data_IF_236068060228
#
_entry.id   IF_236068060228
#
_cell.length_a   1.000
_cell.length_b   1.000
_cell.length_c   1.000
_cell.angle_alpha   90.00
_cell.angle_beta   90.00
_cell.angle_gamma   90.00
#
_symmetry.space_group_name_H-M   'P 1'
#
loop_
_entity.id
_entity.type
_entity.pdbx_description
1 polymer ?
#
# COMPACT_ATOMS: atom_id res chain seq x y z
N UNK A 1 92.48 20.87 -61.89
CA UNK A 1 92.53 20.01 -61.81
C UNK A 1 91.31 19.29 -61.28
N UNK A 2 90.71 18.42 -62.29
CA UNK A 2 89.51 18.05 -62.32
C UNK A 2 89.52 16.49 -61.31
N UNK A 3 89.22 15.67 -60.84
CA UNK A 3 88.61 14.45 -60.66
C UNK A 3 86.80 14.11 -59.95
N UNK A 4 86.06 13.53 -61.31
CA UNK A 4 85.25 13.39 -61.12
C UNK A 4 84.92 12.34 -60.02
N UNK A 5 83.95 11.90 -59.41
CA UNK A 5 83.86 11.01 -58.33
C UNK A 5 82.36 10.48 -58.82
N UNK A 6 81.84 9.15 -59.30
CA UNK A 6 80.67 8.81 -59.81
C UNK A 6 80.09 8.41 -58.48
N UNK A 7 78.80 8.62 -58.76
CA UNK A 7 77.77 8.50 -57.22
C UNK A 7 76.66 6.99 -57.63
N UNK A 8 77.07 6.29 -57.07
CA UNK A 8 76.28 4.71 -57.27
C UNK A 8 74.69 5.04 -56.48
N UNK A 9 73.61 5.01 -57.38
CA UNK A 9 72.12 5.32 -56.79
C UNK A 9 71.69 3.86 -56.61
N UNK A 10 72.28 3.82 -55.02
CA UNK A 10 70.80 2.57 -54.21
C UNK A 10 69.35 2.94 -54.54
N UNK A 11 68.54 2.00 -55.40
CA UNK A 11 67.12 2.22 -55.46
C UNK A 11 66.55 1.28 -53.84
N UNK A 12 66.26 2.19 -53.10
CA UNK A 12 65.35 1.47 -52.47
C UNK A 12 63.87 1.02 -52.84
N UNK A 13 63.17 -0.02 -52.68
CA UNK A 13 61.63 -0.30 -52.97
C UNK A 13 60.88 -0.33 -51.52
N UNK A 14 59.42 0.14 -52.11
CA UNK A 14 58.77 0.83 -51.28
C UNK A 14 58.49 -0.76 -50.63
N UNK A 15 58.25 -1.55 -49.19
CA UNK A 15 57.95 -2.47 -48.74
C UNK A 15 56.76 -1.55 -48.17
N UNK A 16 55.32 -1.86 -48.68
CA UNK A 16 53.93 -1.76 -48.38
C UNK A 16 53.45 -2.66 -47.09
N UNK A 17 53.59 -1.70 -45.76
CA UNK A 17 53.10 -2.94 -44.43
C UNK A 17 51.11 -2.19 -44.67
N UNK A 18 50.85 -3.45 -45.18
CA UNK A 18 49.47 -3.67 -45.03
C UNK A 18 49.10 -3.40 -43.23
N UNK A 19 49.01 -1.96 -42.73
CA UNK A 19 48.07 -1.51 -41.63
C UNK A 19 46.73 -2.44 -41.76
N UNK A 20 46.39 -3.46 -40.78
CA UNK A 20 45.51 -4.17 -40.50
C UNK A 20 44.45 -3.35 -39.30
N UNK A 21 43.82 -2.76 -40.05
CA UNK A 21 42.93 -1.96 -39.11
C UNK A 21 42.21 -2.46 -38.35
N UNK A 22 41.75 -2.98 -37.35
CA UNK A 22 40.56 -3.27 -36.19
C UNK A 22 39.16 -2.67 -36.32
N UNK A 23 38.52 -3.32 -37.20
CA UNK A 23 37.01 -3.36 -37.27
C UNK A 23 36.73 -3.46 -35.49
N UNK A 24 36.51 -2.52 -34.68
CA UNK A 24 35.65 -2.29 -34.00
C UNK A 24 34.23 -2.57 -34.56
N UNK A 25 33.53 -3.72 -34.17
CA UNK A 25 32.24 -4.08 -34.31
C UNK A 25 31.70 -3.49 -32.79
N UNK A 26 30.80 -2.77 -33.29
CA UNK A 26 29.90 -2.28 -31.89
C UNK A 26 29.08 -3.64 -31.51
N UNK A 27 29.72 -4.34 -30.05
CA UNK A 27 28.54 -5.22 -29.95
C UNK A 27 27.28 -3.92 -28.56
N UNK A 28 26.36 -4.92 -29.61
CA UNK A 28 24.99 -3.83 -29.05
C UNK A 28 25.34 -4.73 -27.38
N UNK A 29 25.30 -3.67 -26.39
CA UNK A 29 25.00 -4.10 -25.15
C UNK A 29 22.93 -3.73 -25.35
N UNK A 30 22.73 -4.85 -25.42
CA UNK A 30 21.00 -4.72 -24.93
C UNK A 30 21.18 -4.95 -23.54
N UNK A 31 20.81 -3.97 -23.32
CA UNK A 31 20.81 -3.71 -21.89
C UNK A 31 19.69 -4.75 -21.63
N UNK A 32 19.85 -5.67 -20.92
CA UNK A 32 18.27 -6.69 -20.58
C UNK A 32 17.57 -5.61 -19.89
N UNK A 33 16.29 -5.16 -20.46
CA UNK A 33 15.65 -4.72 -19.30
C UNK A 33 15.48 -5.34 -18.15
N UNK A 34 15.46 -4.96 -17.19
CA UNK A 34 14.96 -5.81 -15.82
C UNK A 34 13.48 -6.30 -16.25
N UNK A 35 13.54 -7.69 -16.02
CA UNK A 35 11.99 -8.30 -16.59
C UNK A 35 11.15 -7.49 -15.79
N UNK A 36 10.11 -6.85 -16.25
CA UNK A 36 9.18 -6.26 -16.38
C UNK A 36 9.00 -6.84 -14.68
N UNK A 37 9.00 -5.59 -13.91
CA UNK A 37 8.79 -6.47 -12.18
C UNK A 37 6.96 -6.91 -12.62
N UNK A 38 7.12 -7.88 -12.36
CA UNK A 38 5.31 -8.85 -12.59
C UNK A 38 4.72 -7.88 -11.46
N UNK A 39 3.29 -6.95 -11.98
CA UNK A 39 2.87 -6.26 -11.28
C UNK A 39 2.80 -7.08 -9.60
N UNK A 40 3.36 -6.64 -8.39
CA UNK A 40 3.12 -7.30 -7.67
C UNK A 40 1.62 -7.42 -7.19
N UNK A 41 1.21 -8.64 -7.14
CA UNK A 41 0.00 -8.35 -6.52
C UNK A 41 -0.42 -8.79 -5.05
N UNK A 42 -1.11 -7.37 -4.56
CA UNK A 42 -0.93 -7.36 -3.33
C UNK A 42 -2.18 -8.31 -2.43
N UNK A 43 -2.47 -9.31 -1.68
CA UNK A 43 -3.40 -9.92 -1.17
C UNK A 43 -3.57 -9.79 0.35
N UNK A 44 -4.27 -9.56 1.36
CA UNK A 44 -4.43 -9.32 2.60
C UNK A 44 -5.34 -9.64 3.37
N UNK A 45 -5.60 -9.08 4.53
CA UNK A 45 -6.13 -8.06 5.32
C UNK A 45 -5.93 -7.30 6.27
N UNK A 46 -6.90 -6.86 6.94
CA UNK A 46 -6.59 -6.02 7.64
C UNK A 46 -6.64 -6.92 9.77
N UNK A 47 -5.60 -6.54 10.28
CA UNK A 47 -5.68 -7.07 10.93
C UNK A 47 -5.63 -5.48 12.39
N UNK A 48 -6.85 -5.63 12.63
CA UNK A 48 -7.30 -4.72 13.63
C UNK A 48 -7.09 -5.26 15.29
N UNK A 49 -7.04 -4.39 16.22
CA UNK A 49 -7.07 -4.53 17.58
C UNK A 49 -6.10 -3.63 18.13
N UNK A 50 -5.00 -3.12 17.24
CA UNK A 50 -4.28 -1.85 18.43
C UNK A 50 -4.80 -0.42 17.70
N UNK A 51 -6.35 -0.25 17.69
CA UNK A 51 -6.65 1.10 17.55
C UNK A 51 -7.97 1.32 18.02
N UNK A 52 -8.46 0.04 18.78
CA UNK A 52 -9.02 -0.62 19.81
C UNK A 52 -9.45 0.32 21.08
N UNK A 53 -10.65 0.70 21.66
CA UNK A 53 -11.00 1.73 22.15
C UNK A 53 -10.50 3.11 22.44
N UNK A 54 -10.50 3.39 21.07
CA UNK A 54 -10.12 5.15 20.63
C UNK A 54 -10.78 5.97 21.77
N UNK A 55 -11.86 5.53 22.23
CA UNK A 55 -12.19 6.86 23.52
C UNK A 55 -11.14 6.41 24.68
N UNK A 56 -10.46 5.64 24.55
CA UNK A 56 -9.63 5.33 26.23
C UNK A 56 -8.03 5.67 25.72
N UNK A 57 -7.70 6.95 25.75
CA UNK A 57 -5.95 7.14 25.54
C UNK A 57 -5.20 7.62 26.73
N UNK A 58 -4.77 6.79 27.04
CA UNK A 58 -3.54 5.77 26.30
C UNK A 58 -4.16 4.77 25.94
N UNK A 59 -4.50 4.42 26.83
CA UNK A 59 -5.61 2.97 27.18
C UNK A 59 -4.58 2.08 28.11
N UNK A 60 -4.54 0.77 27.92
CA UNK A 60 -4.12 0.07 28.69
C UNK A 60 -3.50 -1.59 27.58
N UNK A 61 -2.47 -1.69 27.46
CA UNK A 61 -1.88 -2.77 26.21
C UNK A 61 -2.51 -3.98 27.24
N UNK A 62 -3.17 -4.80 26.04
CA UNK A 62 -3.33 -6.64 26.72
C UNK A 62 -5.06 -6.24 27.17
N UNK A 63 -5.48 -5.33 27.59
CA UNK A 63 -6.79 -4.42 28.28
C UNK A 63 -8.09 -3.84 27.32
N UNK A 64 -7.45 -2.57 26.93
CA UNK A 64 -7.82 -1.73 25.93
C UNK A 64 -7.83 -1.98 24.40
N UNK A 65 -6.44 -2.49 24.25
CA UNK A 65 -6.00 -2.57 22.85
C UNK A 65 -4.94 -3.88 22.91
N UNK A 66 -5.53 -4.42 21.62
CA UNK A 66 -4.22 -5.49 21.25
C UNK A 66 -3.39 -5.86 20.40
N UNK A 67 -2.71 -5.82 20.35
CA UNK A 67 -1.71 -6.19 18.57
C UNK A 67 -1.90 -7.60 18.23
N UNK A 68 -2.07 -7.57 17.07
CA UNK A 68 -1.98 -9.10 16.49
C UNK A 68 -0.96 -10.41 16.90
N UNK A 69 -1.66 -11.44 16.89
CA UNK A 69 -0.68 -12.75 17.72
C UNK A 69 0.82 -13.17 16.23
N UNK A 70 1.74 -13.58 16.52
CA UNK A 70 2.73 -13.84 15.48
C UNK A 70 1.78 -15.48 14.88
N UNK A 71 0.66 -16.19 15.47
CA UNK A 71 -0.08 -17.37 15.11
C UNK A 71 -1.00 -16.47 13.86
N UNK A 72 -1.53 -15.65 14.26
CA UNK A 72 -2.39 -15.25 13.37
C UNK A 72 -2.08 -14.52 11.83
N UNK A 73 -0.62 -13.62 11.92
CA UNK A 73 0.15 -13.53 10.82
C UNK A 73 0.40 -14.69 9.90
N UNK A 74 0.87 -15.89 10.90
CA UNK A 74 1.20 -17.11 10.12
C UNK A 74 -0.39 -17.68 9.41
N UNK A 75 -1.50 -17.81 10.15
CA UNK A 75 -2.50 -18.31 9.80
C UNK A 75 -3.13 -17.68 8.22
N UNK A 76 -2.61 -16.47 8.01
CA UNK A 76 -3.19 -15.50 7.05
C UNK A 76 -2.04 -15.93 5.77
N UNK A 77 -0.43 -15.47 6.33
CA UNK A 77 0.30 -16.13 5.19
C UNK A 77 0.35 -17.20 4.82
N UNK A 78 -0.18 -18.32 5.29
CA UNK A 78 -0.08 -19.79 5.12
C UNK A 78 -1.24 -19.79 4.14
N UNK A 79 -2.17 -19.20 4.04
CA UNK A 79 -3.14 -19.18 3.27
C UNK A 79 -2.90 -18.19 1.84
N UNK A 80 -1.91 -17.60 1.94
CA UNK A 80 -0.67 -17.01 0.84
C UNK A 80 -1.14 -15.15 0.56
N UNK A 81 -1.24 -15.19 1.69
CA UNK A 81 -1.47 -13.76 1.75
C UNK A 81 -0.33 -13.10 2.15
N UNK A 82 -0.28 -12.12 1.52
CA UNK A 82 1.50 -11.14 1.40
C UNK A 82 1.43 -9.39 2.08
N UNK A 83 0.08 -9.37 2.08
CA UNK A 83 -0.11 -7.97 2.63
C UNK A 83 -0.77 -7.50 4.42
N UNK A 84 -0.43 -7.16 4.87
CA UNK A 84 -1.20 -6.97 5.95
C UNK A 84 -1.62 -5.13 6.91
N UNK A 85 -2.69 -5.10 7.14
CA UNK A 85 -3.26 -3.83 7.29
C UNK A 85 -3.29 -3.50 8.89
N UNK A 86 -2.05 -2.77 9.56
CA UNK A 86 -2.65 -2.12 10.71
C UNK A 86 -3.05 -1.08 11.32
N UNK A 87 -4.31 -1.06 11.52
CA UNK A 87 -4.97 0.39 12.54
C UNK A 87 -4.13 0.58 13.10
N UNK A 88 -3.74 1.40 13.75
CA UNK A 88 -3.19 2.65 15.08
C UNK A 88 -3.75 3.47 15.27
N UNK A 89 -3.64 4.23 16.37
CA UNK A 89 -4.06 5.65 16.77
C UNK A 89 -3.07 6.47 16.86
N UNK A 90 -2.92 7.41 16.23
CA UNK A 90 -2.07 9.10 16.03
C UNK A 90 -2.11 9.36 17.37
N UNK A 91 -2.97 9.49 18.72
CA UNK A 91 -2.97 9.79 20.23
C UNK A 91 -2.43 8.95 20.93
N UNK A 92 -1.70 7.59 20.21
CA UNK A 92 -1.07 6.68 21.08
C UNK A 92 0.31 6.59 20.64
N UNK A 93 0.53 6.92 19.21
CA UNK A 93 1.63 7.23 19.01
C UNK A 93 2.26 8.60 19.14
N UNK A 94 1.71 9.46 19.58
CA UNK A 94 2.14 11.16 19.65
C UNK A 94 1.39 11.14 20.55
N UNK A 95 1.75 11.31 22.06
CA UNK A 95 0.60 11.75 22.96
C UNK A 95 0.16 12.98 23.10
N UNK A 96 1.26 14.23 22.46
CA UNK A 96 0.66 15.59 22.26
C UNK A 96 1.17 15.69 20.89
N UNK A 97 1.02 17.02 20.44
CA UNK A 97 1.28 17.42 18.99
C UNK A 97 2.82 17.62 19.24
N UNK A 98 3.65 17.10 18.15
CA UNK A 98 4.85 17.97 17.70
C UNK A 98 5.66 17.08 18.69
N UNK A 99 5.49 16.19 19.71
CA UNK A 99 6.12 15.65 20.85
C UNK A 99 6.85 14.35 20.12
N UNK A 100 8.31 13.62 20.46
CA UNK A 100 8.64 12.55 20.32
C UNK A 100 7.30 11.27 20.46
N UNK A 101 7.67 10.48 18.90
CA UNK A 101 6.52 9.13 19.39
C UNK A 101 6.78 8.15 20.25
N UNK A 102 5.57 8.00 21.13
CA UNK A 102 5.48 7.16 22.55
C UNK A 102 6.34 5.95 21.87
N UNK A 103 7.40 5.46 23.02
CA UNK A 103 8.62 4.40 22.45
C UNK A 103 7.87 3.26 22.95
N UNK A 104 7.04 2.71 23.61
CA UNK A 104 6.52 1.98 23.82
C UNK A 104 5.06 1.51 23.17
N UNK A 105 4.25 2.32 22.48
CA UNK A 105 3.21 1.78 21.24
C UNK A 105 4.38 1.66 20.02
N UNK A 106 5.39 2.06 19.47
CA UNK A 106 5.92 2.17 18.58
C UNK A 106 6.72 1.10 18.55
N UNK A 107 7.46 0.61 19.60
CA UNK A 107 8.02 -0.59 19.48
C UNK A 107 7.11 -1.58 19.23
N UNK A 108 5.88 -1.62 20.00
CA UNK A 108 5.00 -2.91 19.33
C UNK A 108 4.43 -2.90 17.68
N UNK A 109 4.29 -1.73 16.97
CA UNK A 109 4.44 -1.95 16.29
C UNK A 109 5.74 -2.20 14.96
N UNK A 110 6.59 -1.36 15.64
CA UNK A 110 8.19 -2.03 15.05
C UNK A 110 8.18 -4.04 15.26
N UNK A 111 7.22 -4.54 16.10
CA UNK A 111 7.53 -5.86 16.34
C UNK A 111 6.56 -6.66 15.53
N UNK A 112 5.40 -5.93 15.62
CA UNK A 112 4.83 -6.15 14.60
C UNK A 112 4.99 -6.39 12.71
N UNK A 113 5.40 -5.14 12.73
CA UNK A 113 5.70 -5.17 11.24
C UNK A 113 7.52 -6.13 10.96
N UNK A 114 8.06 -6.36 11.71
CA UNK A 114 9.08 -7.29 12.17
C UNK A 114 8.83 -9.04 12.10
N UNK A 115 7.63 -9.51 12.80
CA UNK A 115 7.38 -10.51 12.56
C UNK A 115 6.64 -10.51 11.19
N UNK A 116 5.42 -9.28 10.75
CA UNK A 116 5.67 -9.78 9.06
C UNK A 116 6.41 -9.85 8.18
N UNK A 117 7.82 -9.22 8.05
CA UNK A 117 8.13 -8.97 7.41
C UNK A 117 9.27 -10.71 7.40
N UNK A 118 9.16 -11.23 8.63
CA UNK A 118 9.85 -12.24 9.02
C UNK A 118 9.69 -13.72 7.84
N UNK A 119 8.08 -13.55 7.80
CA UNK A 119 7.57 -14.49 6.60
C UNK A 119 7.29 -13.43 5.15
N UNK A 120 7.81 -12.51 4.96
CA UNK A 120 8.29 -12.57 3.93
C UNK A 120 7.21 -11.23 3.30
N UNK A 121 6.34 -10.82 4.02
CA UNK A 121 4.83 -9.72 3.99
C UNK A 121 5.68 -8.52 3.92
N UNK A 122 4.37 -7.84 3.65
CA UNK A 122 4.29 -6.52 3.82
C UNK A 122 3.18 -5.67 4.73
N UNK A 123 3.56 -4.72 4.98
CA UNK A 123 3.01 -3.88 6.23
C UNK A 123 2.12 -2.26 5.79
N UNK A 124 0.52 -2.50 5.43
CA UNK A 124 0.39 -1.31 6.00
C UNK A 124 0.14 -0.50 7.22
N UNK A 125 0.82 0.45 7.55
CA UNK A 125 0.62 1.24 8.82
C UNK A 125 -0.43 2.75 8.73
N UNK A 126 -1.55 2.21 8.86
CA UNK A 126 -2.83 2.71 9.02
C UNK A 126 -2.98 3.89 10.03
N UNK A 127 -3.07 5.48 9.89
CA UNK A 127 -3.70 5.90 11.23
C UNK A 127 -5.25 6.12 11.22
N UNK A 128 -5.71 5.11 11.74
CA UNK A 128 -7.40 4.58 11.73
C UNK A 128 -7.97 6.12 12.73
N UNK A 129 -8.00 7.13 12.53
CA UNK A 129 -8.24 7.99 13.24
C UNK A 129 -9.65 9.42 12.57
N UNK A 130 -9.77 8.67 11.42
CA UNK A 130 -10.94 9.42 10.76
C UNK A 130 -10.75 10.92 10.33
N UNK A 131 -9.49 11.27 9.88
CA UNK A 131 -8.85 13.12 9.64
C UNK A 131 -8.98 13.55 11.37
N UNK A 132 -8.97 13.09 12.18
CA UNK A 132 -8.68 13.29 13.76
C UNK A 132 -7.81 13.07 14.26
N UNK A 133 -7.32 14.32 15.77
CA UNK A 133 -6.71 14.06 16.85
C UNK A 133 -7.28 14.34 17.96
N UNK A 134 -7.65 13.28 18.91
CA UNK A 134 -8.51 13.20 20.30
C UNK A 134 -9.75 13.98 20.16
N UNK A 135 -10.14 13.62 18.94
CA UNK A 135 -11.83 13.58 17.91
C UNK A 135 -11.83 15.43 17.64
N UNK A 136 -10.92 16.32 17.60
CA UNK A 136 -10.78 17.17 16.65
C UNK A 136 -10.48 17.03 15.13
N UNK A 137 -11.29 17.89 14.41
CA UNK A 137 -10.77 17.52 13.07
C UNK A 137 -9.39 18.47 12.61
N UNK A 138 -8.24 17.72 11.61
CA UNK A 138 -7.60 18.32 11.38
C UNK A 138 -7.75 19.64 10.24
N UNK A 139 -6.98 20.32 10.29
CA UNK A 139 -7.36 21.80 9.25
C UNK A 139 -7.44 22.96 10.08
N UNK A 140 -7.65 23.08 11.55
CA UNK A 140 -8.14 24.13 12.00
C UNK A 140 -6.79 24.50 13.41
N UNK A 141 -6.93 25.57 14.12
CA UNK A 141 -5.99 26.21 14.65
C UNK A 141 -5.90 25.23 15.63
N UNK A 142 -6.39 23.95 16.01
CA UNK A 142 -6.33 23.28 17.33
C UNK A 142 -5.27 22.12 17.15
N UNK A 143 -5.91 21.82 15.74
CA UNK A 143 -4.98 20.19 15.10
C UNK A 143 -4.65 20.95 13.45
N UNK A 144 -3.48 21.40 13.24
CA UNK A 144 -3.16 21.84 11.92
C UNK A 144 -2.45 20.51 10.68
N UNK A 145 -2.60 20.90 9.95
CA UNK A 145 -2.43 20.23 8.97
C UNK A 145 -0.94 20.05 9.02
N UNK A 146 0.18 21.14 9.62
CA UNK A 146 1.44 21.36 9.81
C UNK A 146 1.80 19.89 10.91
N UNK A 147 0.84 19.69 12.11
CA UNK A 147 0.73 18.60 13.17
C UNK A 147 0.96 17.44 12.64
N UNK A 148 -0.01 17.04 11.88
CA UNK A 148 -0.18 15.87 10.49
C UNK A 148 1.27 15.75 10.02
N UNK A 149 1.85 16.79 9.80
CA UNK A 149 3.44 16.35 8.69
C UNK A 149 4.20 16.43 9.70
N UNK A 150 4.18 16.78 11.23
CA UNK A 150 5.34 16.33 11.78
C UNK A 150 5.14 14.86 12.38
N UNK A 151 3.76 13.95 12.26
CA UNK A 151 3.56 13.05 12.43
C UNK A 151 4.13 11.97 11.49
N UNK A 152 3.76 12.34 10.29
CA UNK A 152 4.69 11.78 9.03
C UNK A 152 6.02 12.13 8.78
N UNK A 153 6.65 13.16 9.40
CA UNK A 153 7.72 13.24 9.15
C UNK A 153 8.64 11.92 10.19
N UNK A 154 7.93 11.98 11.61
CA UNK A 154 8.55 10.55 12.38
C UNK A 154 8.29 9.88 12.02
N UNK A 155 7.17 9.66 11.59
CA UNK A 155 6.94 7.84 11.06
C UNK A 155 8.16 7.63 9.79
N UNK A 156 8.36 8.47 8.71
CA UNK A 156 8.91 8.51 7.69
C UNK A 156 10.36 8.00 8.32
N UNK A 157 10.76 8.86 9.21
CA UNK A 157 12.12 8.66 10.18
C UNK A 157 12.46 7.35 10.62
N UNK A 158 11.31 6.83 11.35
CA UNK A 158 10.95 5.48 11.96
C UNK A 158 11.20 4.52 11.14
N UNK A 159 10.71 4.71 9.67
CA UNK A 159 10.47 3.43 8.56
C UNK A 159 11.22 3.63 7.49
N UNK A 160 11.78 4.42 7.00
CA UNK A 160 12.81 5.17 5.60
C UNK A 160 12.92 3.70 4.81
N UNK A 161 14.17 3.11 5.96
CA UNK A 161 15.05 1.75 5.30
C UNK A 161 14.13 0.81 6.12
N UNK A 162 12.70 0.45 5.40
CA UNK A 162 12.12 -0.83 5.49
C UNK A 162 10.90 -0.65 4.19
N UNK A 163 11.14 -0.83 2.99
CA UNK A 163 10.31 -0.55 1.89
C UNK A 163 9.01 -1.75 2.14
N UNK A 164 9.06 -2.56 2.88
CA UNK A 164 7.80 -3.17 3.20
C UNK A 164 7.04 -2.69 4.33
N UNK A 165 7.08 -1.72 4.59
CA UNK A 165 6.09 -0.73 5.21
C UNK A 165 5.60 0.28 4.28
N UNK A 166 4.41 0.33 4.24
CA UNK A 166 3.52 1.14 3.44
C UNK A 166 2.59 1.96 4.40
N UNK A 167 2.85 3.74 3.90
CA UNK A 167 2.07 4.28 4.76
C UNK A 167 1.02 4.75 4.45
N UNK A 168 -0.03 4.44 4.85
CA UNK A 168 -2.04 4.48 5.46
C UNK A 168 -1.92 5.62 5.85
N UNK A 169 -1.75 7.02 4.94
CA UNK A 169 -1.95 8.59 5.73
C UNK A 169 -2.64 8.53 6.72
N UNK A 170 -4.43 7.97 6.30
CA UNK A 170 -5.64 8.44 7.28
C UNK A 170 -6.80 7.23 7.17
N UNK A 171 -7.35 6.71 7.86
CA UNK A 171 -8.14 6.12 7.66
C UNK A 171 -9.71 6.74 7.29
N UNK A 172 -10.50 7.04 6.31
CA UNK A 172 -11.40 7.39 6.04
C UNK A 172 -11.65 9.02 6.79
N UNK A 173 -10.93 9.96 5.92
CA UNK A 173 -10.71 10.95 6.58
C UNK A 173 -12.37 11.88 6.29
N UNK A 174 -12.82 12.46 7.46
CA UNK A 174 -14.00 12.88 7.48
C UNK A 174 -14.05 14.83 7.49
N UNK A 175 -13.14 15.38 6.90
CA UNK A 175 -12.54 16.43 6.44
C UNK A 175 -14.73 17.57 5.60
N UNK A 176 -14.48 18.49 5.31
CA UNK A 176 -15.75 18.85 5.00
C UNK A 176 -15.81 19.17 3.80
N UNK A 177 -14.43 19.13 2.94
CA UNK A 177 -14.26 19.50 1.30
C UNK A 177 -13.07 18.36 0.97
N UNK A 178 -13.20 17.89 0.09
CA UNK A 178 -12.03 16.87 -0.49
C UNK A 178 -10.66 17.30 -1.09
N UNK A 179 -11.19 18.97 -1.05
CA UNK A 179 -10.11 20.17 -0.99
C UNK A 179 -9.08 20.34 0.11
N UNK A 180 -9.82 20.37 1.28
CA UNK A 180 -9.22 20.23 3.01
C UNK A 180 -8.45 18.88 2.70
N UNK A 181 -8.49 17.96 2.79
CA UNK A 181 -8.59 16.84 2.74
C UNK A 181 -7.02 16.16 2.23
N UNK A 182 -7.52 17.16 0.64
CA UNK A 182 -6.39 17.00 -0.43
C UNK A 182 -4.94 18.23 0.30
N UNK A 183 -5.45 19.02 0.59
CA UNK A 183 -4.45 20.15 1.58
C UNK A 183 -3.62 19.26 2.36
N UNK A 184 -4.21 18.86 3.63
CA UNK A 184 -3.85 17.98 4.51
C UNK A 184 -2.86 16.90 4.40
N UNK A 185 -3.25 16.09 3.15
CA UNK A 185 -2.73 14.55 2.48
C UNK A 185 -1.63 15.20 2.47
N UNK A 186 -1.17 15.94 1.23
CA UNK A 186 0.11 16.69 0.66
C UNK A 186 1.18 16.88 1.87
N UNK A 187 0.71 17.69 3.16
CA UNK A 187 1.24 18.15 3.77
C UNK A 187 1.93 16.65 5.03
N UNK A 188 1.05 15.58 4.56
CA UNK A 188 1.62 14.55 4.99
C UNK A 188 2.68 13.79 4.21
N UNK A 189 2.21 13.46 2.87
CA UNK A 189 3.16 13.31 2.13
C UNK A 189 4.61 13.85 1.89
N UNK A 190 4.57 15.55 2.18
CA UNK A 190 5.98 16.15 2.45
C UNK A 190 6.65 15.48 3.24
N UNK A 191 5.80 15.40 4.12
CA UNK A 191 6.87 15.26 6.10
C UNK A 191 7.33 13.64 5.96
N UNK A 192 6.89 12.78 5.46
CA UNK A 192 6.94 11.65 5.18
C UNK A 192 8.51 11.60 4.08
N UNK A 193 8.34 12.50 3.30
CA UNK A 193 9.72 12.67 2.08
C UNK A 193 10.59 13.30 2.48
N UNK A 194 10.34 14.92 3.29
CA UNK A 194 11.58 15.29 4.19
C UNK A 194 11.98 14.57 5.38
N UNK A 195 11.68 13.30 5.70
CA UNK A 195 12.44 12.61 6.45
C UNK A 195 13.13 11.63 5.40
N UNK A 196 13.27 11.73 4.32
CA UNK A 196 14.22 10.75 3.20
C UNK A 196 13.59 9.61 2.80
N UNK A 197 12.15 9.05 3.61
CA UNK A 197 11.03 7.83 2.96
C UNK A 197 10.85 8.12 1.93
N UNK A 198 11.25 7.26 1.05
CA UNK A 198 10.09 6.53 -0.33
C UNK A 198 9.46 5.58 -0.36
N UNK A 199 9.13 5.06 0.95
CA UNK A 199 7.57 4.02 1.40
C UNK A 199 7.07 4.18 0.53
N UNK A 200 5.82 3.43 -0.32
CA UNK A 200 4.66 3.79 -0.95
C UNK A 200 3.77 4.54 0.21
N UNK A 201 3.36 5.31 -0.41
CA UNK A 201 1.97 5.89 0.96
C UNK A 201 1.08 5.73 -0.02
N UNK A 202 -0.44 5.59 0.88
CA UNK A 202 -1.28 5.46 0.31
C UNK A 202 -2.38 6.61 0.94
N UNK A 203 -3.37 6.85 -0.16
CA UNK A 203 -3.89 8.40 0.05
C UNK A 203 -5.06 8.20 -0.05
N UNK A 204 -5.90 8.04 1.11
CA UNK A 204 -7.38 8.25 1.29
C UNK A 204 -8.33 9.39 0.45
N UNK A 205 -9.67 9.04 0.78
CA UNK A 205 -10.31 10.22 -0.35
C UNK A 205 -11.69 10.60 1.19
N UNK A 206 -11.79 11.80 1.04
CA UNK A 206 -12.86 11.80 1.94
C UNK A 206 -14.72 10.90 1.87
N UNK A 207 -15.34 10.71 2.46
CA UNK A 207 -16.98 10.56 2.50
C UNK A 207 -16.41 8.39 2.43
N UNK A 208 -15.75 8.18 3.44
CA UNK A 208 -15.54 6.89 4.24
C UNK A 208 -14.89 6.60 3.03
N UNK A 209 -13.74 7.02 2.33
CA UNK A 209 -12.86 6.50 1.18
C UNK A 209 -13.96 5.68 -0.03
N UNK A 210 -15.44 6.02 0.08
CA UNK A 210 -15.98 5.10 -0.68
C UNK A 210 -15.60 5.15 -2.35
N UNK A 211 -15.50 3.78 -2.85
CA UNK A 211 -14.49 3.80 -4.27
C UNK A 211 -15.74 3.73 -5.04
N UNK A 212 -17.16 3.99 -5.09
CA UNK A 212 -17.94 4.55 -5.90
C UNK A 212 -18.13 6.18 -6.47
N UNK A 213 -18.07 6.90 -4.95
CA UNK A 213 -17.92 8.41 -5.04
C UNK A 213 -16.51 9.00 -5.46
N UNK A 214 -15.52 8.33 -5.21
CA UNK A 214 -13.66 8.90 -5.73
C UNK A 214 -13.83 9.91 -6.74
N UNK A 215 -14.10 9.10 -7.88
CA UNK A 215 -13.38 9.64 -9.34
C UNK A 215 -14.37 11.30 -9.38
N UNK A 216 -15.47 11.52 -8.81
CA UNK A 216 -16.41 12.66 -8.97
C UNK A 216 -15.66 13.27 -7.80
N UNK A 217 -15.60 12.81 -6.60
CA UNK A 217 -15.74 14.05 -5.27
C UNK A 217 -14.08 13.99 -5.22
N UNK A 218 -13.04 13.43 -5.50
CA UNK A 218 -11.77 13.39 -4.83
C UNK A 218 -11.15 13.56 -6.35
N UNK A 219 -11.17 12.94 -7.00
CA UNK A 219 -10.48 12.74 -8.62
C UNK A 219 -9.78 13.50 -8.97
N UNK A 220 -10.31 14.87 -9.19
CA UNK A 220 -9.93 16.22 -9.11
C UNK A 220 -8.91 16.98 -8.49
N UNK A 221 -8.78 16.47 -7.15
CA UNK A 221 -8.11 17.04 -6.20
C UNK A 221 -6.90 15.95 -6.17
N UNK A 222 -7.17 14.51 -6.33
CA UNK A 222 -6.27 13.42 -6.70
C UNK A 222 -5.03 13.98 -7.34
N UNK A 223 -5.53 14.17 -8.29
CA UNK A 223 -4.79 14.59 -10.13
C UNK A 223 -3.56 16.09 -9.24
N UNK A 224 -4.30 16.68 -8.34
CA UNK A 224 -2.96 17.71 -8.10
C UNK A 224 -2.08 17.48 -7.15
N UNK A 225 -2.50 16.28 -6.54
CA UNK A 225 -1.82 15.95 -5.12
C UNK A 225 -0.15 15.52 -6.19
N UNK A 226 1.34 15.44 -5.15
CA UNK A 226 2.68 15.90 -5.93
C UNK A 226 3.12 14.72 -5.02
N UNK A 227 4.04 14.03 -5.48
CA UNK A 227 4.77 12.92 -4.09
C UNK A 227 6.07 13.23 -5.06
N UNK A 228 7.19 13.76 -4.58
CA UNK A 228 8.68 13.32 -4.74
C UNK A 228 9.28 12.36 -5.16
N UNK A 229 8.35 11.23 -4.30
CA UNK A 229 9.15 10.05 -4.62
C UNK A 229 8.63 9.45 -5.68
N UNK A 230 7.37 9.92 -6.37
CA UNK A 230 6.55 9.23 -7.23
C UNK A 230 6.52 7.52 -7.04
N UNK A 231 5.69 7.68 -5.80
CA UNK A 231 5.60 5.98 -5.30
C UNK A 231 3.97 6.90 -3.99
N UNK A 232 3.09 7.18 -4.89
CA UNK A 232 1.85 7.20 -4.08
C UNK A 232 0.91 6.57 -4.89
N UNK A 233 -0.08 5.80 -4.33
CA UNK A 233 -1.36 4.82 -4.55
C UNK A 233 -2.09 5.77 -4.03
N UNK A 234 -3.74 5.00 -4.45
CA UNK A 234 -4.96 6.17 -4.01
C UNK A 234 -5.50 4.49 -3.48
N UNK A 235 -5.82 4.98 -1.95
CA UNK A 235 -6.48 3.78 -1.09
C UNK A 235 -8.09 3.86 -1.20
N UNK A 236 -8.92 3.37 -1.28
CA UNK A 236 -10.64 3.34 -1.30
C UNK A 236 -11.20 2.34 -0.34
N UNK A 237 -12.09 2.26 0.13
CA UNK A 237 -13.03 1.47 0.77
C UNK A 237 -14.49 1.15 0.14
N UNK A 238 -14.96 0.03 0.17
CA UNK A 238 -16.29 -0.49 -0.47
C UNK A 238 -17.05 -1.34 0.30
N UNK A 239 -18.20 -1.25 0.62
CA UNK A 239 -18.74 -2.56 0.89
C UNK A 239 -20.43 -2.70 0.77
N UNK A 240 -20.63 -3.91 0.44
CA UNK A 240 -21.69 -4.26 -0.57
C UNK A 240 -22.87 -4.41 0.39
N UNK A 241 -23.18 -3.99 1.33
CA UNK A 241 -24.37 -4.08 1.78
C UNK A 241 -25.33 -2.85 0.69
N UNK A 242 -26.63 -2.62 1.42
CA UNK A 242 -27.38 -1.51 0.44
C UNK A 242 -26.99 -0.29 0.19
N UNK A 243 -26.05 0.20 1.94
CA UNK A 243 -26.03 1.44 1.69
C UNK A 243 -24.71 2.19 1.96
N UNK A 244 -23.58 0.26 1.64
CA UNK A 244 -22.19 0.46 1.46
C UNK A 244 -21.58 0.69 3.10
N UNK A 245 -22.24 0.47 4.11
CA UNK A 245 -21.73 1.03 5.77
C UNK A 245 -21.20 -0.26 6.60
N UNK A 246 -21.11 -1.02 5.44
CA UNK A 246 -20.73 -2.56 6.13
C UNK A 246 -20.92 -2.84 7.20
N UNK A 247 -22.13 -2.43 7.66
CA UNK A 247 -23.10 -2.79 8.62
C UNK A 247 -24.25 -3.78 8.88
N UNK A 248 -24.63 -4.49 7.61
CA UNK A 248 -25.53 -5.39 7.06
C UNK A 248 -24.86 -6.76 6.61
N UNK A 249 -25.66 -7.89 6.99
CA UNK A 249 -25.22 -8.88 7.30
C UNK A 249 -25.68 -9.57 5.57
N UNK A 250 -26.50 -8.57 4.74
CA UNK A 250 -26.72 -9.31 3.59
C UNK A 250 -26.15 -8.15 2.42
N UNK A 251 -25.83 -8.58 1.20
CA UNK A 251 -24.78 -7.88 0.44
C UNK A 251 -26.04 -7.44 -0.68
N UNK A 252 -26.02 -6.65 -1.96
CA UNK A 252 -26.52 -6.25 -2.87
C UNK A 252 -26.05 -7.33 -4.24
N UNK A 253 -27.03 -7.39 -5.06
CA UNK A 253 -26.78 -8.28 -6.50
C UNK A 253 -24.96 -7.68 -6.69
N UNK A 254 -24.62 -9.11 -7.19
CA UNK A 254 -23.16 -9.09 -7.56
C UNK A 254 -22.86 -8.36 -9.15
N UNK A 255 -23.61 -7.61 -9.31
CA UNK A 255 -23.03 -7.04 -10.85
C UNK A 255 -22.94 -5.23 -10.25
N UNK A 256 -24.52 -4.71 -9.29
CA UNK A 256 -23.88 -3.88 -8.40
C UNK A 256 -23.20 -3.69 -7.99
N UNK A 257 -22.97 -4.76 -6.86
CA UNK A 257 -21.21 -4.41 -6.16
C UNK A 257 -19.88 -4.47 -7.06
N UNK A 258 -19.90 -4.68 -7.87
CA UNK A 258 -19.03 -4.87 -8.87
C UNK A 258 -18.77 -3.43 -9.62
N UNK A 259 -20.22 -2.97 -10.17
CA UNK A 259 -20.10 -1.62 -11.05
C UNK A 259 -20.13 -0.74 -9.54
N UNK A 260 -20.14 -1.06 -8.20
CA UNK A 260 -19.23 0.10 -7.29
C UNK A 260 -17.75 0.52 -7.01
N UNK A 261 -17.20 -0.47 -8.39
CA UNK A 261 -15.73 -0.17 -7.75
C UNK A 261 -15.45 0.33 -9.54
N UNK A 262 -15.92 0.58 -10.17
CA UNK A 262 -15.72 0.31 -11.73
C UNK A 262 -15.51 1.70 -12.07
N UNK A 263 -16.27 2.96 -11.66
CA UNK A 263 -16.04 4.47 -12.00
C UNK A 263 -14.32 4.67 -11.24
N UNK A 264 -14.14 4.24 -10.59
CA UNK A 264 -12.41 4.35 -9.77
C UNK A 264 -11.63 3.81 -10.77
N UNK A 265 -11.86 2.51 -11.06
CA UNK A 265 -11.21 1.53 -12.05
C UNK A 265 -10.92 2.45 -13.30
N UNK A 266 -12.12 3.06 -13.94
CA UNK A 266 -11.91 3.86 -14.94
C UNK A 266 -11.03 5.16 -14.82
N UNK A 267 -11.39 6.04 -13.51
CA UNK A 267 -10.55 6.80 -13.21
C UNK A 267 -8.77 6.35 -13.20
N UNK A 268 -8.33 5.80 -12.65
CA UNK A 268 -7.22 4.94 -12.44
C UNK A 268 -6.67 4.59 -14.07
N UNK A 269 -7.24 4.32 -14.89
CA UNK A 269 -6.73 3.93 -15.92
C UNK A 269 -6.51 5.27 -17.11
N UNK A 270 -7.19 6.25 -16.97
CA UNK A 270 -7.30 7.54 -17.67
C UNK A 270 -6.51 8.13 -17.45
N UNK A 271 -6.17 8.30 -15.72
CA UNK A 271 -4.79 8.82 -14.78
C UNK A 271 -3.91 8.24 -14.91
N UNK A 272 -3.82 7.29 -15.59
CA UNK A 272 -2.38 6.39 -15.14
C UNK A 272 -1.66 6.50 -13.81
N UNK A 273 -3.28 6.37 -12.86
CA UNK A 273 -2.73 6.36 -11.04
C UNK A 273 -2.29 4.60 -10.98
N UNK A 274 -2.45 4.30 -9.53
CA UNK A 274 -2.77 2.42 -9.18
C UNK A 274 -3.64 2.95 -7.84
N UNK A 275 -4.53 1.68 -7.64
CA UNK A 275 -5.49 1.91 -6.51
C UNK A 275 -5.03 0.53 -5.87
N UNK A 276 -5.84 0.82 -4.14
CA UNK A 276 -5.58 -0.24 -3.30
C UNK A 276 -6.97 -0.40 -3.05
N UNK A 277 -7.49 -1.59 -2.77
CA UNK A 277 -8.66 -1.70 -1.69
C UNK A 277 -8.27 -2.10 -0.76
N UNK A 278 -8.34 -0.76 0.63
CA UNK A 278 -7.95 -1.38 1.79
C UNK A 278 -8.57 -1.78 2.48
N UNK A 279 -10.22 -1.00 2.60
CA UNK A 279 -10.87 -2.18 3.41
C UNK A 279 -12.59 -2.79 1.94
N UNK A 280 -12.87 -4.10 2.62
CA UNK A 280 -13.82 -4.42 1.92
C UNK A 280 -14.51 -5.39 2.59
N UNK A 281 -15.68 -5.95 3.02
CA UNK A 281 -16.15 -7.13 3.50
C UNK A 281 -17.33 -7.29 3.23
N UNK A 282 -18.00 -9.04 3.47
CA UNK A 282 -18.89 -9.58 2.82
C UNK A 282 -19.98 -10.41 4.08
N UNK A 283 -21.14 -10.38 4.04
CA UNK A 283 -21.97 -11.58 4.84
C UNK A 283 -21.05 -12.49 4.35
N UNK A 284 -21.78 -13.76 5.40
CA UNK A 284 -22.07 -15.12 4.94
C UNK A 284 -22.82 -15.79 4.25
N UNK A 285 -23.77 -15.19 3.79
CA UNK A 285 -24.70 -16.02 2.80
C UNK A 285 -24.44 -16.58 1.70
N UNK A 286 -25.20 -17.16 0.58
CA UNK A 286 -24.66 -17.02 -0.64
C UNK A 286 -24.26 -16.26 -1.58
N UNK A 287 -25.40 -15.15 -1.55
CA UNK A 287 -25.36 -13.48 -2.48
C UNK A 287 -24.51 -13.37 -1.90
N UNK A 288 -23.96 -12.83 -0.76
CA UNK A 288 -22.54 -12.37 -0.52
C UNK A 288 -21.01 -12.64 -0.88
N UNK A 289 -21.39 -14.35 -1.04
CA UNK A 289 -20.49 -15.18 -1.20
C UNK A 289 -19.77 -15.06 -3.22
N UNK A 290 -20.81 -15.19 -3.39
CA UNK A 290 -20.67 -14.72 -4.95
C UNK A 290 -20.36 -13.32 -5.34
N UNK A 291 -20.83 -12.31 -4.64
CA UNK A 291 -20.68 -11.09 -4.51
C UNK A 291 -19.05 -10.73 -4.06
N UNK A 292 -18.44 -11.35 -3.52
CA UNK A 292 -16.93 -11.87 -3.36
C UNK A 292 -16.06 -12.26 -4.24
N UNK A 293 -16.80 -13.64 -4.54
CA UNK A 293 -15.88 -13.88 -5.63
C UNK A 293 -15.74 -13.47 -7.20
N UNK A 294 -17.39 -12.57 -7.53
CA UNK A 294 -17.22 -11.54 -8.42
C UNK A 294 -16.35 -9.81 -8.30
N UNK A 295 -16.22 -9.70 -6.73
CA UNK A 295 -14.91 -9.25 -6.60
C UNK A 295 -13.48 -9.04 -6.84
N UNK A 296 -13.37 -9.95 -6.32
CA UNK A 296 -12.11 -10.53 -6.37
C UNK A 296 -11.25 -11.09 -8.03
N UNK A 297 -12.22 -11.38 -8.86
CA UNK A 297 -12.50 -11.99 -9.70
C UNK A 297 -12.23 -10.44 -10.85
N UNK A 298 -12.80 -9.20 -10.31
CA UNK A 298 -12.92 -8.00 -11.17
C UNK A 298 -11.46 -7.43 -10.65
N UNK A 299 -11.20 -7.61 -8.99
CA UNK A 299 -9.76 -7.17 -8.69
C UNK A 299 -8.50 -8.01 -9.47
N UNK A 300 -8.64 -8.94 -9.23
CA UNK A 300 -7.84 -10.04 -10.72
C UNK A 300 -7.68 -9.03 -11.82
N UNK A 301 -8.77 -9.26 -12.81
CA UNK A 301 -8.92 -8.72 -14.23
C UNK A 301 -8.22 -7.47 -14.47
N UNK A 302 -8.56 -6.15 -13.64
CA UNK A 302 -7.95 -5.38 -13.44
C UNK A 302 -6.84 -5.03 -12.61
N UNK A 303 -5.92 -5.96 -12.89
CA UNK A 303 -4.60 -5.80 -11.64
C UNK A 303 -3.37 -4.87 -12.52
N UNK A 304 -3.81 -4.60 -13.96
CA UNK A 304 -2.90 -2.95 -14.43
C UNK A 304 -3.03 -1.81 -13.25
N UNK A 305 -3.95 -1.83 -12.70
CA UNK A 305 -4.28 -0.30 -12.19
C UNK A 305 -4.17 -0.44 -10.37
N UNK A 306 -4.55 -2.11 -10.35
CA UNK A 306 -5.21 -2.85 -9.16
C UNK A 306 -3.85 -3.26 -8.35
N UNK A 307 -3.27 -2.46 -7.14
CA UNK A 307 -2.24 -3.18 -6.76
C UNK A 307 -2.52 -4.58 -5.62
N UNK A 308 -3.80 -4.13 -5.55
CA UNK A 308 -4.21 -5.46 -4.30
C UNK A 308 -5.22 -4.68 -3.59
N UNK A 309 -5.88 -5.38 -2.27
CA UNK A 309 -6.77 -5.80 -1.42
C UNK A 309 -6.27 -5.80 -0.19
N UNK A 310 -7.03 -5.38 1.31
CA UNK A 310 -7.39 -5.76 2.07
C UNK A 310 -8.09 -6.14 2.42
N UNK A 311 -8.61 -7.43 3.27
CA UNK A 311 -10.41 -8.10 3.44
C UNK A 311 -10.54 -7.09 4.86
N UNK A 312 -11.75 -6.60 5.28
CA UNK A 312 -11.97 -5.81 6.94
C UNK A 312 -12.92 -6.90 7.06
N UNK A 313 -12.54 -7.50 8.41
CA UNK A 313 -10.93 -8.26 9.05
C UNK A 313 -10.77 -9.27 9.42
N UNK A 314 -10.00 -9.45 10.70
CA UNK A 314 -9.34 -10.17 11.39
C UNK A 314 -8.69 -9.32 12.44
N UNK A 315 -7.95 -10.74 13.58
CA UNK A 315 -7.37 -9.97 14.66
C UNK A 315 -8.01 -10.28 15.46
N UNK A 316 -7.61 -9.46 16.80
CA UNK A 316 -7.93 -10.24 18.21
C UNK A 316 -9.81 -9.71 18.41
N UNK A 317 -10.02 -10.19 19.14
CA UNK A 317 -11.74 -9.91 19.98
C UNK A 317 -12.83 -9.72 19.09
N UNK A 318 -12.39 -10.21 17.51
CA UNK A 318 -13.50 -10.15 16.51
C UNK A 318 -14.91 -11.12 16.78
N UNK A 319 -14.42 -12.07 17.15
CA UNK A 319 -15.51 -13.15 17.83
C UNK A 319 -16.73 -13.76 16.59
N UNK A 320 -17.63 -13.48 16.57
CA UNK A 320 -18.52 -14.04 15.97
C UNK A 320 -19.03 -12.43 14.64
N UNK A 321 -18.12 -11.55 14.47
CA UNK A 321 -18.48 -10.84 13.91
C UNK A 321 -18.73 -11.56 12.06
N UNK A 322 -19.76 -10.48 11.37
CA UNK A 322 -20.02 -11.14 9.79
C UNK A 322 -19.20 -11.03 9.45
N UNK A 323 -18.35 -10.12 9.39
CA UNK A 323 -17.14 -10.68 7.89
C UNK A 323 -15.83 -10.98 8.66
N UNK A 324 -16.07 -11.15 9.97
CA UNK A 324 -14.28 -11.55 10.37
C UNK A 324 -13.92 -12.92 9.68
N UNK A 325 -12.60 -12.67 9.15
CA UNK A 325 -11.71 -14.14 8.60
C UNK A 325 -11.73 -14.65 9.56
N UNK A 326 -11.05 -14.46 11.14
CA UNK A 326 -10.37 -15.19 11.79
C UNK A 326 -11.12 -16.70 12.04
N UNK A 327 -9.98 -17.76 11.81
CA UNK A 327 -10.88 -19.11 11.95
C UNK A 327 -11.82 -19.35 13.36
N UNK A 328 -12.68 -20.45 12.76
CA UNK A 328 -13.54 -20.56 14.52
C UNK A 328 -12.57 -21.08 15.49
N UNK A 329 -13.27 -21.36 16.92
CA UNK A 329 -12.41 -21.47 17.48
C UNK A 329 -12.20 -22.97 17.50
N UNK A 330 -12.45 -24.19 17.17
CA UNK A 330 -11.88 -25.14 16.05
C UNK A 330 -11.06 -25.26 15.28
N UNK A 331 -10.71 -24.62 14.71
CA UNK A 331 -9.49 -23.62 13.57
C UNK A 331 -10.01 -24.41 12.11
N UNK A 332 -11.57 -24.06 12.05
CA UNK A 332 -11.85 -24.07 10.73
C UNK A 332 -12.31 -22.87 9.95
N UNK A 333 -11.76 -22.72 8.61
CA UNK A 333 -12.12 -21.18 7.83
C UNK A 333 -13.27 -20.69 7.93
N UNK A 334 -13.48 -19.65 8.01
CA UNK A 334 -14.71 -19.00 7.47
C UNK A 334 -15.40 -18.78 6.19
N UNK A 335 -16.54 -19.18 5.54
CA UNK A 335 -17.14 -18.98 4.17
C UNK A 335 -16.52 -18.02 3.76
N UNK A 336 -15.94 -16.87 3.87
CA UNK A 336 -15.47 -16.04 2.96
C UNK A 336 -13.67 -16.10 2.60
N UNK A 337 -12.97 -16.89 3.87
CA UNK A 337 -11.97 -17.19 3.65
C UNK A 337 -12.19 -18.81 2.53
N UNK A 338 -12.85 -19.31 2.14
CA UNK A 338 -13.29 -20.23 1.21
C UNK A 338 -13.18 -19.68 -0.20
N UNK A 339 -14.25 -18.86 -0.33
CA UNK A 339 -13.99 -17.95 -1.59
C UNK A 339 -12.68 -17.30 -2.16
N UNK A 340 -12.11 -16.59 -1.15
CA UNK A 340 -11.03 -15.87 -1.17
C UNK A 340 -9.53 -16.87 -1.42
N UNK A 341 -9.52 -18.09 -1.12
CA UNK A 341 -8.29 -18.98 -1.06
C UNK A 341 -8.23 -19.31 -2.76
N UNK A 342 -9.65 -18.75 -3.57
CA UNK A 342 -9.37 -19.52 -4.71
C UNK A 342 -8.20 -18.18 -5.54
N UNK A 343 -8.53 -16.99 -5.26
CA UNK A 343 -7.42 -16.09 -5.65
C UNK A 343 -6.21 -15.88 -4.74
N UNK A 344 -5.81 -16.46 -3.84
CA UNK A 344 -4.86 -16.54 -3.37
C UNK A 344 -3.75 -16.98 -3.73
N UNK A 345 -2.54 -16.87 -4.26
CA UNK A 345 -1.18 -17.67 -4.28
C UNK A 345 -1.05 -19.41 -3.56
N UNK A 346 -0.89 -20.49 -4.77
CA UNK A 346 -0.47 -21.87 -3.51
C UNK A 346 0.24 -22.38 -4.36
N UNK A 347 1.07 -22.26 -3.28
CA UNK A 347 2.46 -23.47 -3.49
C UNK A 347 3.64 -22.75 -3.78
N UNK A 348 4.20 -23.36 -5.03
CA UNK A 348 6.03 -22.86 -5.34
C UNK A 348 5.77 -20.99 -5.74
N UNK A 349 4.44 -20.42 -6.18
CA UNK A 349 4.10 -18.90 -6.64
C UNK A 349 4.24 -17.61 -5.38
N UNK A 350 4.62 -18.53 -4.34
CA UNK A 350 5.23 -17.94 -3.18
C UNK A 350 6.25 -17.40 -2.80
N UNK A 351 7.39 -17.63 -3.42
CA UNK A 351 8.58 -16.79 -3.87
C UNK A 351 8.88 -15.97 -3.89
N UNK A 352 8.04 -14.99 -3.32
CA UNK A 352 8.83 -13.64 -3.96
C UNK A 352 9.99 -12.85 -3.39
N UNK A 353 10.89 -13.30 -5.06
CA UNK A 353 11.87 -12.99 -5.16
C UNK A 353 12.59 -11.43 -4.96
#
# INVERSE_FOLDING_TARGET
>A
MLTRSAALALTLAPTLASALVPTLVPTLVIAEMPASARAQDYRGVNLAGAAYSSNKIPGRYGYDYLFPKPAEITYFHDKGMNIFRLSVLWERLQPALRTPLDAAYLGRIDNFISQVHAVGGTVILDIHDYGRYRGTLIGGDSVSAADFRDLWTRLGAAFRDRPYVWFGLMNEPQQSSAQDWGDIAQQAILGARQAGARNPVLVSSVNWDAAHGFAGLFGPVAERLRDPAHNMVFEVHEYFDQDSSGRSPDCIPADQAVGRLASFTDWLKATHHKGFLGEFGVGRNDQCLQDLDRIAAYLRDNRSVWLGWTYWAAGPLWGEYMYTLEPTKTGQDRPQMTVLDTYLPRGQDRTIR
#
